data_IF_428984718392
#
_entry.id   IF_428984718392
#
_cell.length_a   1.000
_cell.length_b   1.000
_cell.length_c   1.000
_cell.angle_alpha   90.00
_cell.angle_beta   90.00
_cell.angle_gamma   90.00
#
_symmetry.space_group_name_H-M   'P 1'
#
loop_
_entity.id
_entity.type
_entity.pdbx_description
1 polymer ?
#
# COMPACT_ATOMS: atom_id res chain seq x y z
N UNK A 1 5.76 8.54 11.63
CA UNK A 1 5.80 7.37 11.83
C UNK A 1 7.04 6.69 11.20
N UNK A 2 7.68 6.17 11.29
CA UNK A 2 8.92 5.66 11.20
C UNK A 2 9.13 4.21 12.22
N UNK A 3 9.07 3.42 10.96
CA UNK A 3 8.75 1.40 11.23
C UNK A 3 9.97 1.36 11.54
N UNK A 4 10.50 0.28 12.32
CA UNK A 4 12.02 -0.18 12.68
C UNK A 4 12.44 -1.31 11.91
N UNK A 5 13.24 -1.34 12.20
CA UNK A 5 14.07 -2.97 11.53
C UNK A 5 13.31 -4.38 11.88
N UNK A 6 12.72 -4.45 12.98
CA UNK A 6 11.88 -5.55 13.62
C UNK A 6 9.91 -5.49 12.54
N UNK A 7 9.80 -4.27 12.55
CA UNK A 7 8.54 -4.02 11.58
C UNK A 7 8.93 -4.74 10.40
N UNK A 8 10.32 -4.67 9.77
CA UNK A 8 10.64 -4.66 8.60
C UNK A 8 10.49 -6.58 8.12
N UNK A 9 11.39 -7.44 9.17
CA UNK A 9 11.50 -8.52 9.75
C UNK A 9 10.02 -9.21 9.78
N UNK A 10 8.54 -8.62 10.35
CA UNK A 10 7.43 -9.06 10.61
C UNK A 10 6.72 -9.10 9.16
N UNK A 11 7.27 -7.87 8.46
CA UNK A 11 6.98 -7.85 7.15
C UNK A 11 7.19 -8.48 6.48
N UNK A 12 8.54 -9.32 6.22
CA UNK A 12 9.07 -10.76 5.37
C UNK A 12 8.80 -11.54 5.61
N UNK A 13 8.65 -12.10 6.88
CA UNK A 13 8.09 -13.27 7.45
C UNK A 13 6.28 -13.76 7.62
N UNK A 14 6.14 -12.56 7.48
CA UNK A 14 4.13 -12.21 7.32
C UNK A 14 4.25 -12.43 5.68
N UNK A 15 4.64 -11.80 4.76
CA UNK A 15 4.60 -12.22 3.81
C UNK A 15 5.50 -13.88 2.93
N UNK A 16 6.35 -14.39 3.28
CA UNK A 16 6.84 -15.62 3.26
C UNK A 16 5.55 -16.32 3.44
N UNK A 17 5.30 -16.55 4.86
CA UNK A 17 4.20 -17.53 5.57
C UNK A 17 2.99 -17.23 4.11
N UNK A 18 2.28 -16.19 3.80
CA UNK A 18 1.16 -16.07 3.54
C UNK A 18 1.24 -16.45 2.02
N UNK A 19 2.61 -15.75 1.25
CA UNK A 19 2.77 -16.45 -0.49
C UNK A 19 2.64 -17.47 -0.10
N UNK A 20 2.96 -18.75 0.81
CA UNK A 20 3.13 -20.67 1.00
C UNK A 20 1.39 -20.75 0.69
N UNK A 21 0.54 -19.97 1.68
CA UNK A 21 -0.28 -20.71 1.85
C UNK A 21 -1.34 -19.98 0.99
N UNK A 22 -2.02 -18.85 0.19
CA UNK A 22 -2.27 -18.02 -0.90
C UNK A 22 -1.78 -18.53 -2.04
N UNK A 23 -0.41 -19.38 -2.21
CA UNK A 23 0.11 -20.14 -3.51
C UNK A 23 0.14 -18.80 -4.66
N UNK A 24 0.24 -17.34 -4.10
CA UNK A 24 0.57 -16.09 -4.93
C UNK A 24 2.14 -16.03 -5.49
N UNK A 25 2.27 -15.51 -6.34
CA UNK A 25 3.31 -15.02 -6.84
C UNK A 25 4.19 -13.54 -6.20
N UNK A 26 4.90 -12.98 -5.96
CA UNK A 26 5.26 -12.55 -5.71
C UNK A 26 4.80 -10.88 -6.61
N UNK A 27 5.21 -10.99 -7.86
CA UNK A 27 4.68 -10.28 -9.08
C UNK A 27 2.73 -10.13 -8.83
N UNK A 28 2.15 -11.35 -8.84
CA UNK A 28 1.08 -11.30 -8.48
C UNK A 28 0.51 -10.43 -7.45
N UNK A 29 0.76 -10.47 -6.53
CA UNK A 29 0.59 -9.83 -5.24
C UNK A 29 1.20 -7.54 -5.27
N UNK A 30 2.19 -8.06 -5.94
CA UNK A 30 2.89 -6.74 -5.90
C UNK A 30 1.50 -5.69 -7.21
N UNK A 31 0.96 -6.68 -8.32
CA UNK A 31 0.10 -5.95 -8.99
C UNK A 31 -0.84 -5.72 -8.36
N UNK A 32 -1.31 -6.63 -7.37
CA UNK A 32 -2.66 -6.18 -6.51
C UNK A 32 -2.84 -5.02 -5.39
N UNK A 33 -0.98 -4.85 -5.51
CA UNK A 33 -0.88 -3.14 -4.78
C UNK A 33 -0.67 -2.48 -5.04
N UNK A 34 -0.90 -2.31 -6.56
CA UNK A 34 -0.37 -1.20 -7.49
C UNK A 34 1.04 -0.68 -7.64
N UNK A 35 1.71 -1.53 -6.99
CA UNK A 35 3.13 -1.87 -7.43
C UNK A 35 4.00 -2.62 -8.53
N UNK A 36 5.30 -2.25 -8.35
CA UNK A 36 5.94 -3.21 -9.63
C UNK A 36 6.22 -4.01 -8.60
N UNK A 37 7.19 -5.19 -9.17
CA UNK A 37 7.40 -6.55 -8.74
C UNK A 37 9.07 -5.97 -7.78
N UNK A 38 9.61 -5.17 -8.60
CA UNK A 38 10.81 -4.40 -8.20
C UNK A 38 10.77 -4.27 -7.01
N UNK A 39 9.68 -2.84 -6.89
CA UNK A 39 9.41 -1.90 -5.72
C UNK A 39 8.94 -2.96 -4.40
N UNK A 40 8.22 -3.88 -4.42
CA UNK A 40 7.34 -4.41 -3.26
C UNK A 40 9.18 -5.37 -2.84
N UNK A 41 10.16 -5.74 -3.78
CA UNK A 41 11.34 -6.51 -3.38
C UNK A 41 12.11 -5.36 -2.82
N UNK A 42 12.14 -4.10 -2.90
CA UNK A 42 12.78 -3.39 -2.30
C UNK A 42 12.79 -3.41 -1.11
N UNK A 43 11.43 -3.19 -0.68
CA UNK A 43 10.30 -2.43 0.45
C UNK A 43 10.73 -3.98 1.41
N UNK A 44 10.75 -5.08 0.78
CA UNK A 44 11.29 -6.68 1.43
C UNK A 44 12.45 -6.60 1.91
N UNK A 45 13.35 -6.33 1.16
CA UNK A 45 14.53 -6.08 1.41
C UNK A 45 14.94 -4.88 2.42
N UNK A 46 13.91 -4.22 2.51
CA UNK A 46 14.47 -2.82 3.62
C UNK A 46 15.22 -1.65 2.51
N UNK A 47 15.20 -1.78 1.45
CA UNK A 47 16.25 -0.93 0.17
C UNK A 47 15.14 0.24 0.26
N UNK A 48 13.98 0.51 0.52
CA UNK A 48 12.38 1.39 0.52
C UNK A 48 12.12 1.84 2.00
N UNK A 49 11.97 2.67 2.53
CA UNK A 49 10.83 3.23 3.76
C UNK A 49 9.60 2.67 3.87
N UNK A 50 9.42 1.75 4.52
CA UNK A 50 7.79 1.55 5.01
C UNK A 50 6.97 2.62 5.13
N UNK A 51 5.40 2.65 4.57
CA UNK A 51 4.80 3.72 5.20
C UNK A 51 3.22 3.03 5.77
N UNK A 52 2.67 4.00 5.85
CA UNK A 52 1.61 3.44 6.92
C UNK A 52 0.38 3.07 5.75
N UNK A 53 0.33 3.99 4.58
CA UNK A 53 -0.48 3.56 3.61
C UNK A 53 0.01 2.02 2.73
N UNK A 54 1.31 1.81 2.71
CA UNK A 54 1.97 0.36 2.35
C UNK A 54 1.17 -0.70 3.03
N UNK A 55 1.33 -0.61 4.48
CA UNK A 55 1.00 -1.42 5.72
C UNK A 55 -0.14 -1.40 5.67
N UNK A 56 -0.94 -1.28 5.69
CA UNK A 56 -2.11 -0.86 5.84
C UNK A 56 -2.97 -1.22 4.35
N UNK A 57 -2.70 -1.22 3.26
CA UNK A 57 -2.81 -1.64 2.01
C UNK A 57 -2.59 -3.31 2.22
N UNK A 58 -1.29 -3.83 2.39
CA UNK A 58 -0.53 -4.98 2.83
C UNK A 58 -1.41 -5.95 3.33
N UNK A 59 -1.81 -5.38 4.56
CA UNK A 59 -2.71 -5.81 5.57
C UNK A 59 -4.25 -6.47 5.02
N UNK A 60 -4.28 -5.58 4.79
CA UNK A 60 -6.22 -5.46 3.92
C UNK A 60 -5.81 -6.44 3.00
N UNK A 61 -4.85 -6.09 1.63
CA UNK A 61 -4.97 -7.80 0.67
C UNK A 61 -5.05 -9.02 1.62
N UNK A 62 -4.32 -9.09 2.48
CA UNK A 62 -3.96 -10.70 3.16
C UNK A 62 -5.07 -10.62 4.36
N UNK A 63 -6.20 -10.03 4.77
CA UNK A 63 -6.69 -10.12 5.61
C UNK A 63 -6.16 -10.18 7.14
N UNK A 64 -5.35 -9.38 7.45
CA UNK A 64 -4.39 -9.46 8.75
C UNK A 64 -4.80 -7.84 9.54
N UNK A 65 -4.82 -8.04 10.80
CA UNK A 65 -4.56 -7.01 11.40
C UNK A 65 -3.38 -6.40 11.63
N UNK A 66 -2.87 -5.26 11.00
CA UNK A 66 -1.69 -4.71 11.32
C UNK A 66 -1.44 -4.30 12.64
N UNK A 67 -2.02 -4.02 13.73
CA UNK A 67 -1.85 -3.90 14.63
C UNK A 67 -1.12 -5.11 15.35
N UNK A 68 -1.57 -6.60 15.01
CA UNK A 68 -1.07 -7.89 15.62
C UNK A 68 0.12 -8.25 14.66
N UNK A 69 0.70 -7.56 13.83
CA UNK A 69 1.67 -8.19 13.05
C UNK A 69 2.73 -7.15 12.95
N UNK A 70 2.67 -6.03 13.59
CA UNK A 70 4.07 -5.04 13.38
C UNK A 70 4.10 -4.41 14.77
N UNK A 71 5.05 -4.17 15.29
CA UNK A 71 5.47 -4.29 16.79
C UNK A 71 5.43 -2.92 16.74
N UNK A 72 6.05 -1.99 15.95
CA UNK A 72 5.63 -0.30 16.29
C UNK A 72 4.05 -0.22 16.23
N UNK A 73 3.31 -0.57 16.04
CA UNK A 73 1.95 -0.70 15.89
C UNK A 73 1.15 -1.05 17.29
N UNK A 74 1.84 -1.48 17.70
CA UNK A 74 1.09 -2.43 19.13
C UNK A 74 1.56 -1.03 20.33
N UNK A 75 3.01 -0.98 20.39
CA UNK A 75 3.73 0.51 21.04
C UNK A 75 2.94 1.49 21.26
N UNK A 76 2.28 1.68 19.85
CA UNK A 76 1.92 3.24 19.60
C UNK A 76 0.55 3.51 20.04
N UNK A 77 -0.24 2.62 21.11
CA UNK A 77 -1.39 3.30 21.47
C UNK A 77 -2.02 3.88 22.47
N UNK A 78 -0.82 4.66 22.98
CA UNK A 78 -0.57 5.92 24.35
C UNK A 78 -1.14 6.67 23.87
N UNK A 79 -1.03 7.11 22.36
CA UNK A 79 -0.80 8.54 21.47
C UNK A 79 -1.97 9.38 20.72
N UNK A 80 -2.81 9.37 20.94
CA UNK A 80 -3.64 10.60 20.10
C UNK A 80 -3.97 10.17 18.25
N UNK A 81 -5.04 11.02 17.92
CA UNK A 81 -5.07 11.08 16.41
C UNK A 81 -4.57 10.50 15.39
N UNK A 82 -3.94 9.70 14.57
CA UNK A 82 -3.08 9.66 13.87
C UNK A 82 -3.68 10.02 12.34
N UNK A 83 -2.40 10.66 12.04
CA UNK A 83 -2.82 11.63 10.38
C UNK A 83 -2.69 10.13 9.25
N UNK A 84 -3.79 9.41 8.76
CA UNK A 84 -3.43 8.71 7.81
C UNK A 84 -3.26 9.32 6.38
N UNK A 85 -2.29 9.18 5.94
CA UNK A 85 -2.20 9.71 4.52
C UNK A 85 -2.70 8.27 3.34
N UNK A 86 -3.75 8.59 2.77
CA UNK A 86 -4.15 7.78 2.07
C UNK A 86 -4.02 8.42 0.45
N UNK A 87 -4.15 7.23 -0.88
CA UNK A 87 -3.57 7.55 -2.17
C UNK A 87 -4.47 6.87 -2.82
N UNK A 88 -5.41 7.41 -3.67
CA UNK A 88 -6.09 6.60 -4.70
C UNK A 88 -5.61 6.83 -6.08
N UNK A 89 -5.68 5.81 -7.00
CA UNK A 89 -5.17 5.63 -8.19
C UNK A 89 -6.21 5.18 -8.88
N UNK A 90 -6.86 6.15 -10.16
CA UNK A 90 -7.65 5.75 -11.19
C UNK A 90 -7.50 5.69 -12.28
N UNK A 91 -7.53 4.68 -13.37
CA UNK A 91 -7.84 4.79 -14.81
C UNK A 91 -8.77 5.26 -15.12
N UNK A 92 -9.07 6.15 -16.35
CA UNK A 92 -9.88 6.74 -17.23
C UNK A 92 -10.03 5.99 -18.76
N UNK A 93 -11.61 5.95 -19.02
CA UNK A 93 -11.13 5.52 -20.47
C UNK A 93 -11.13 6.60 -21.98
N UNK A 94 -9.82 7.28 -22.16
CA UNK A 94 -10.10 8.56 -22.63
C UNK A 94 -8.46 9.12 -22.14
N UNK A 95 -8.27 9.99 -22.65
CA UNK A 95 -7.18 11.39 -23.08
C UNK A 95 -7.51 12.17 -21.72
N UNK A 96 -6.42 12.44 -20.85
CA UNK A 96 -6.73 12.98 -19.58
C UNK A 96 -6.14 14.71 -20.01
N UNK A 97 -7.17 15.73 -20.09
CA UNK A 97 -6.44 16.69 -20.86
C UNK A 97 -6.72 17.63 -19.23
N UNK A 98 -7.31 17.36 -18.37
CA UNK A 98 -6.81 18.39 -17.68
C UNK A 98 -7.17 17.62 -15.96
N UNK A 99 -6.84 18.00 -14.44
CA UNK A 99 -6.84 17.17 -13.53
C UNK A 99 -6.26 18.41 -12.58
N UNK A 100 -7.59 18.43 -11.44
CA UNK A 100 -7.61 19.51 -10.41
C UNK A 100 -8.84 19.26 -9.15
N UNK A 101 -8.13 19.55 -8.09
CA UNK A 101 -8.85 19.56 -6.98
C UNK A 101 -10.15 20.22 -6.60
N UNK A 102 -10.86 20.22 -6.36
CA UNK A 102 -12.62 20.80 -6.04
C UNK A 102 -13.06 21.05 -4.93
N UNK A 103 -12.74 21.30 -4.04
CA UNK A 103 -12.69 21.22 -2.64
C UNK A 103 -12.24 19.78 -1.84
N UNK A 104 -13.30 18.71 -1.85
CA UNK A 104 -12.83 17.57 -1.31
C UNK A 104 -12.86 16.66 -2.21
N UNK A 105 -13.14 17.09 -3.73
CA UNK A 105 -12.94 16.14 -4.80
C UNK A 105 -11.94 16.73 -6.07
N UNK A 106 -11.36 15.25 -6.49
CA UNK A 106 -10.42 15.31 -7.46
C UNK A 106 -11.27 15.47 -9.29
N UNK A 107 -11.06 16.47 -9.66
CA UNK A 107 -11.95 16.20 -11.03
C UNK A 107 -11.31 16.38 -11.98
N UNK A 108 -11.36 15.26 -13.09
CA UNK A 108 -10.24 14.47 -13.78
C UNK A 108 -11.29 14.89 -15.62
N UNK A 109 -10.82 15.68 -16.12
CA UNK A 109 -11.60 16.13 -17.34
C UNK A 109 -10.37 15.18 -18.63
N UNK A 110 -11.52 14.30 -19.51
CA UNK A 110 -10.74 13.48 -20.11
C UNK A 110 -11.37 13.56 -21.06
N UNK A 111 -11.24 13.44 -22.40
CA UNK A 111 -11.94 13.25 -24.02
C UNK A 111 -11.85 11.90 -24.22
N UNK A 112 -13.32 11.46 -24.57
CA UNK A 112 -13.15 10.28 -25.55
C UNK A 112 -14.24 10.35 -26.45
N UNK A 113 -13.49 9.50 -27.64
CA UNK A 113 -14.24 9.24 -29.20
C UNK A 113 -15.34 8.38 -29.51
N UNK A 114 -15.97 9.20 -29.29
CA UNK A 114 -17.40 7.81 -29.84
C UNK A 114 -17.48 7.61 -31.56
N UNK A 115 -17.36 7.00 -31.78
CA UNK A 115 -17.42 6.28 -33.18
C UNK A 115 -19.13 5.74 -33.42
#
# INVERSE_FOLDING_TARGET
>A
MEFTEKDREALYNTWMSQKSKMRLTQMEFAKKLGISQLNFSQLLRGEEPLTMSFISHFCRLLHLDAKQIFPSLKEANENGPKVVYLQSRMSVDGEIQNAYIEGNQIVVEYAHTVN
#
